data_IF_864809133271
#
_entry.id   IF_864809133271
#
_cell.length_a   1.000
_cell.length_b   1.000
_cell.length_c   1.000
_cell.angle_alpha   90.00
_cell.angle_beta   90.00
_cell.angle_gamma   90.00
#
_symmetry.space_group_name_H-M   'P 1'
#
loop_
_entity.id
_entity.type
_entity.pdbx_description
1 polymer ?
#
# COMPACT_ATOMS: atom_id res chain seq x y z
N UNK A 1 10.04 4.61 9.92
CA UNK A 1 10.85 3.52 9.40
C UNK A 1 10.11 2.20 9.13
N UNK A 2 9.37 2.34 8.62
CA UNK A 2 8.71 0.94 8.17
C UNK A 2 9.07 -0.14 6.42
N UNK A 3 10.27 0.84 6.42
CA UNK A 3 10.53 0.05 4.49
C UNK A 3 12.21 -1.00 5.20
N UNK A 4 11.97 -0.79 6.44
CA UNK A 4 13.25 -1.69 6.94
C UNK A 4 12.69 -3.36 7.73
N UNK A 5 11.38 -3.53 8.49
CA UNK A 5 10.52 -3.98 9.37
C UNK A 5 10.51 -5.55 8.26
N UNK A 6 10.30 -5.29 6.95
CA UNK A 6 10.16 -6.68 5.80
C UNK A 6 11.04 -6.25 4.53
N UNK A 7 11.67 -7.90 4.26
CA UNK A 7 12.76 -8.04 3.17
C UNK A 7 11.13 -8.76 2.40
N UNK A 8 10.65 -8.08 1.24
CA UNK A 8 10.21 -8.77 0.56
C UNK A 8 10.77 -9.92 -0.76
N UNK A 9 9.79 -10.77 -1.23
CA UNK A 9 10.54 -11.78 -2.34
C UNK A 9 9.45 -10.89 -3.34
N UNK A 10 10.85 -11.66 -4.45
CA UNK A 10 10.55 -11.43 -6.05
C UNK A 10 10.04 -12.83 -6.77
N UNK A 11 9.00 -13.22 -6.82
CA UNK A 11 8.35 -14.52 -7.77
C UNK A 11 7.34 -13.89 -8.41
N UNK A 12 6.80 -15.32 -9.33
CA UNK A 12 6.16 -15.03 -10.57
C UNK A 12 4.68 -14.38 -10.58
N UNK A 13 4.84 -13.94 -9.31
CA UNK A 13 2.90 -13.83 -8.31
C UNK A 13 3.64 -11.92 -8.69
N UNK A 14 4.69 -11.48 -8.20
CA UNK A 14 4.84 -10.13 -7.81
C UNK A 14 6.26 -9.89 -7.84
N UNK A 15 6.84 -8.68 -7.84
CA UNK A 15 8.15 -8.28 -7.55
C UNK A 15 8.43 -8.04 -6.18
N UNK A 16 9.18 -7.61 -5.20
CA UNK A 16 9.55 -7.11 -4.43
C UNK A 16 9.04 -5.61 -3.87
N UNK A 17 9.74 -5.09 -4.61
CA UNK A 17 9.28 -3.74 -5.02
C UNK A 17 7.66 -3.62 -4.87
N UNK A 18 6.91 -4.12 -5.86
CA UNK A 18 5.24 -3.65 -5.86
C UNK A 18 4.91 -4.36 -4.58
N UNK A 19 5.47 -5.54 -3.79
CA UNK A 19 4.76 -6.10 -2.76
C UNK A 19 5.33 -5.00 -1.43
N UNK A 20 6.37 -4.44 -1.44
CA UNK A 20 6.59 -2.83 -0.86
C UNK A 20 4.98 -1.97 -0.95
N UNK A 21 5.55 -2.36 -2.34
CA UNK A 21 4.39 -0.45 -2.77
C UNK A 21 3.08 -1.01 -1.80
N UNK A 22 2.46 -2.27 -2.63
CA UNK A 22 1.16 -2.65 -1.80
C UNK A 22 1.28 -2.18 -0.42
N UNK A 23 2.16 -2.86 0.40
CA UNK A 23 1.50 -2.95 1.89
C UNK A 23 1.70 -1.68 2.51
N UNK A 24 2.54 -0.38 2.07
CA UNK A 24 2.72 1.02 2.15
C UNK A 24 1.38 1.45 1.70
N UNK A 25 0.48 1.16 0.60
CA UNK A 25 -0.77 1.31 0.25
C UNK A 25 -2.00 0.59 1.27
N UNK A 26 -1.63 -0.88 1.59
CA UNK A 26 -2.74 -0.80 2.50
C UNK A 26 -2.85 -0.38 3.97
N UNK A 27 -1.72 0.20 4.48
CA UNK A 27 -1.79 1.13 5.78
C UNK A 27 -2.51 2.10 5.30
N UNK A 28 -2.24 2.75 4.26
CA UNK A 28 -3.08 4.36 4.02
C UNK A 28 -4.24 3.68 3.62
N UNK A 29 -4.72 2.85 3.21
CA UNK A 29 -6.00 2.57 3.34
C UNK A 29 -6.77 2.04 4.56
N UNK A 30 -5.79 1.71 5.28
CA UNK A 30 -6.70 1.12 6.57
C UNK A 30 -6.39 2.32 7.80
N UNK A 31 -5.83 3.05 7.54
CA UNK A 31 -5.83 4.57 7.92
C UNK A 31 -7.07 5.28 7.62
N UNK A 32 -7.41 5.66 6.18
CA UNK A 32 -8.61 6.57 5.58
C UNK A 32 -9.72 5.62 5.98
N UNK A 33 -10.08 4.52 6.30
CA UNK A 33 -11.47 3.47 6.05
C UNK A 33 -11.43 3.71 7.39
N UNK A 34 -10.32 4.02 8.36
CA UNK A 34 -11.00 3.87 9.71
C UNK A 34 -11.02 5.44 10.59
N UNK A 35 -10.04 6.51 10.11
CA UNK A 35 -10.55 7.77 10.93
C UNK A 35 -11.44 8.72 9.77
N UNK A 36 -11.46 8.36 8.42
CA UNK A 36 -12.16 9.12 7.81
C UNK A 36 -13.54 8.89 7.12
N UNK A 37 -13.75 7.97 6.22
CA UNK A 37 -15.00 8.07 5.37
C UNK A 37 -15.45 6.52 5.83
N UNK A 38 -15.32 5.92 6.43
CA UNK A 38 -15.47 4.25 6.86
C UNK A 38 -16.24 3.46 5.60
N UNK A 39 -16.12 3.90 4.62
CA UNK A 39 -16.43 3.25 3.52
C UNK A 39 -15.30 2.92 2.65
N UNK A 40 -15.20 2.10 1.62
CA UNK A 40 -14.11 1.11 0.98
C UNK A 40 -13.29 2.54 0.72
N UNK A 41 -11.94 2.58 0.56
CA UNK A 41 -10.51 3.28 -0.11
C UNK A 41 -10.09 2.88 -1.17
N UNK A 42 -10.27 3.24 -2.14
CA UNK A 42 -9.06 2.85 -3.17
C UNK A 42 -8.33 4.01 -3.32
N UNK A 43 -6.79 3.27 -3.27
CA UNK A 43 -5.58 4.32 -3.57
C UNK A 43 -4.81 4.17 -4.76
N UNK A 44 -5.77 5.08 -5.76
CA UNK A 44 -5.14 5.90 -6.97
C UNK A 44 -3.59 6.07 -7.09
N UNK A 45 -3.08 5.73 -7.96
CA UNK A 45 -1.66 6.38 -8.49
C UNK A 45 -2.00 8.09 -8.70
N UNK A 46 -2.38 8.72 -8.73
CA UNK A 46 -2.91 10.03 -8.97
C UNK A 46 -1.64 10.62 -9.40
N UNK A 47 -1.19 10.68 -10.98
CA UNK A 47 -0.85 11.81 -11.60
C UNK A 47 -1.83 12.81 -11.40
N UNK A 48 -1.43 13.81 -10.45
CA UNK A 48 -2.34 15.34 -10.20
C UNK A 48 -2.10 16.23 -11.27
N UNK A 49 -2.68 16.33 -12.60
CA UNK A 49 -2.51 17.35 -13.71
C UNK A 49 -3.22 18.81 -12.84
#
# INVERSE_FOLDING_TARGET
EYASDFTPITDMRATAEYRALAAKNLLLRFYVETTGTRAPFQVTRNEAA
#
